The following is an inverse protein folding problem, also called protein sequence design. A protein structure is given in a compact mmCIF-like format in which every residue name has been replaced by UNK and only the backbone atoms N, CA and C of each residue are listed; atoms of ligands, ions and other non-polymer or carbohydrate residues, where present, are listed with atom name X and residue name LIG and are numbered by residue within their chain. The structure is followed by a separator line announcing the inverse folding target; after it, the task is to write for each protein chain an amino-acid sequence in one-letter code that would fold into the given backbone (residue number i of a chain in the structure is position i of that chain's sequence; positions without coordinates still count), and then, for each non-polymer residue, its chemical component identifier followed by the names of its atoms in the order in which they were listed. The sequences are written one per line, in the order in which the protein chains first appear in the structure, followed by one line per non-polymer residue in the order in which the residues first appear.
data_IF_368600966378
#
_entry.id   IF_368600966378
#
_cell.length_a   1.000
_cell.length_b   1.000
_cell.length_c   1.000
_cell.angle_alpha   90.00
_cell.angle_beta   90.00
_cell.angle_gamma   90.00
#
_symmetry.space_group_name_H-M   'P 1'
#
loop_
_entity.id
_entity.type
_entity.pdbx_description
1 polymer ?
#
# COMPACT_ATOMS: atom_id res chain seq x y z
N UNK A 1 -14.15 -14.68 31.20
CA UNK A 1 -13.12 -14.79 29.82
C UNK A 1 -12.00 -14.57 29.62
N UNK A 2 -11.66 -13.12 30.92
CA UNK A 2 -10.44 -12.25 30.73
C UNK A 2 -9.61 -12.85 30.96
N UNK A 3 -9.38 -13.80 31.44
CA UNK A 3 -7.96 -14.58 32.54
C UNK A 3 -7.01 -14.84 31.70
N UNK A 4 -7.51 -15.86 30.50
CA UNK A 4 -6.09 -16.20 29.54
C UNK A 4 -5.10 -14.85 29.08
N UNK A 5 -6.44 -13.80 28.73
CA UNK A 5 -5.75 -12.39 27.84
C UNK A 5 -4.76 -11.98 28.22
N UNK A 6 -5.05 -11.88 30.26
CA UNK A 6 -4.05 -11.02 30.99
C UNK A 6 -2.97 -11.65 31.28
N UNK A 7 -2.88 -13.13 31.36
CA UNK A 7 -1.16 -13.63 31.52
C UNK A 7 -0.10 -13.67 30.36
N UNK A 8 -0.87 -13.25 29.32
CA UNK A 8 0.43 -13.18 27.84
C UNK A 8 0.46 -11.65 27.93
N UNK A 9 -0.04 -10.89 27.69
CA UNK A 9 0.62 -9.50 28.28
C UNK A 9 0.79 -9.00 26.72
N UNK A 10 0.51 -9.70 25.77
CA UNK A 10 0.83 -9.69 24.36
C UNK A 10 0.51 -8.24 23.68
N UNK A 11 1.36 -7.36 23.23
CA UNK A 11 1.20 -5.71 22.69
C UNK A 11 -0.07 -5.91 22.15
N UNK A 12 -0.47 -6.80 21.33
CA UNK A 12 -1.36 -6.65 20.36
C UNK A 12 -3.04 -6.85 20.66
N UNK A 13 -3.33 -7.40 21.92
CA UNK A 13 -4.50 -7.61 22.61
C UNK A 13 -5.24 -9.43 23.10
N UNK A 14 -5.79 -9.19 23.39
CA UNK A 14 -6.40 -10.75 23.72
C UNK A 14 -7.17 -11.73 23.29
N UNK A 15 -7.15 -11.50 21.58
CA UNK A 15 -7.90 -12.27 21.33
C UNK A 15 -7.08 -12.31 19.25
N UNK A 16 -6.19 -12.82 19.18
CA UNK A 16 -5.31 -12.94 18.17
C UNK A 16 -6.35 -13.18 16.75
N UNK A 17 -7.32 -14.08 17.03
CA UNK A 17 -8.31 -14.44 16.23
C UNK A 17 -9.53 -13.42 15.85
N UNK A 18 -9.60 -12.57 16.31
CA UNK A 18 -10.96 -11.22 15.97
C UNK A 18 -10.34 -10.05 14.79
N UNK A 19 -9.28 -11.10 14.52
CA UNK A 19 -9.15 -10.47 12.89
C UNK A 19 -10.24 -10.16 12.07
N UNK A 20 -10.82 -8.99 11.80
CA UNK A 20 -12.04 -8.97 10.71
C UNK A 20 -11.55 -9.98 9.44
N UNK A 21 -13.18 -10.70 9.10
CA UNK A 21 -13.07 -11.40 8.29
C UNK A 21 -12.72 -11.00 7.18
N UNK A 22 -12.42 -9.90 6.52
CA UNK A 22 -11.60 -10.13 5.19
C UNK A 22 -9.80 -10.23 5.70
N UNK A 23 -9.62 -10.23 6.30
CA UNK A 23 -7.72 -10.52 7.22
C UNK A 23 -7.55 -12.27 7.02
N UNK A 24 -8.98 -12.95 7.36
CA UNK A 24 -8.82 -14.42 7.22
C UNK A 24 -9.06 -15.10 5.69
N UNK A 25 -10.34 -14.17 5.09
CA UNK A 25 -10.21 -14.43 3.60
C UNK A 25 -9.35 -14.18 2.75
N UNK A 26 -8.14 -13.19 2.92
CA UNK A 26 -6.91 -12.69 2.11
C UNK A 26 -5.98 -14.00 2.43
N UNK A 27 -5.63 -14.42 4.14
CA UNK A 27 -5.05 -15.14 4.44
C UNK A 27 -5.14 -16.58 3.52
N UNK A 28 -6.43 -17.25 3.55
CA UNK A 28 -7.04 -18.03 2.81
C UNK A 28 -7.01 -18.29 1.57
N UNK A 29 -7.11 -17.22 0.43
CA UNK A 29 -7.20 -17.20 -0.68
C UNK A 29 -5.49 -16.95 -0.92
N UNK A 30 -4.86 -16.84 -0.22
CA UNK A 30 -3.29 -16.73 -0.63
C UNK A 30 -2.74 -18.00 -0.67
N UNK A 31 -3.07 -18.82 0.85
CA UNK A 31 -2.99 -19.64 1.00
C UNK A 31 -2.99 -20.97 -0.34
N UNK A 32 -4.68 -20.77 -0.34
CA UNK A 32 -4.94 -21.94 -1.38
C UNK A 32 -4.53 -21.32 -3.09
N UNK A 33 -3.82 -19.99 -3.26
CA UNK A 33 -3.55 -20.07 -4.64
C UNK A 33 -2.59 -20.25 -4.94
N UNK A 34 -0.88 -19.84 -3.95
CA UNK A 34 0.13 -20.12 -3.52
C UNK A 34 0.30 -22.01 -4.06
N UNK A 35 -0.56 -22.25 -2.51
CA UNK A 35 -0.93 -24.04 -2.97
C UNK A 35 -1.08 -24.40 -4.03
N UNK A 36 -2.13 -24.19 -4.91
CA UNK A 36 -2.41 -24.77 -6.16
C UNK A 36 -1.35 -24.76 -7.18
N UNK A 37 -1.21 -22.91 -7.29
CA UNK A 37 0.20 -23.02 -8.13
C UNK A 37 1.28 -23.63 -8.00
N UNK A 38 1.64 -24.21 -6.64
CA UNK A 38 3.04 -25.20 -6.16
C UNK A 38 2.41 -26.21 -6.90
N UNK A 39 1.43 -26.72 -6.80
CA UNK A 39 0.82 -28.11 -6.92
C UNK A 39 1.00 -28.10 -8.47
N UNK A 40 0.40 -27.72 -9.28
CA UNK A 40 0.23 -27.42 -10.73
C UNK A 40 0.78 -25.95 -11.48
N UNK A 41 2.12 -27.06 -11.98
CA UNK A 41 3.15 -25.70 -12.55
C UNK A 41 2.64 -25.53 -14.26
N UNK A 42 2.84 -24.39 -14.16
CA UNK A 42 2.59 -23.92 -15.59
C UNK A 42 3.21 -24.69 -16.63
N UNK A 43 2.53 -25.06 -17.93
CA UNK A 43 3.18 -25.69 -19.23
C UNK A 43 4.59 -24.48 -19.47
N UNK A 44 5.85 -24.88 -20.35
CA UNK A 44 6.57 -24.04 -20.70
C UNK A 44 6.09 -23.30 -21.61
N UNK A 45 5.05 -23.19 -22.31
CA UNK A 45 4.42 -22.25 -23.59
C UNK A 45 3.69 -21.51 -22.71
N UNK A 46 2.71 -21.58 -21.72
CA UNK A 46 1.87 -20.58 -21.01
C UNK A 46 3.45 -19.92 -20.44
N UNK A 47 4.12 -20.41 -19.51
CA UNK A 47 5.18 -19.84 -18.95
C UNK A 47 5.54 -18.42 -19.91
N UNK A 48 6.45 -18.69 -21.04
CA UNK A 48 6.69 -18.01 -21.98
C UNK A 48 5.60 -16.75 -22.49
N UNK A 49 4.41 -17.35 -22.87
CA UNK A 49 3.35 -16.40 -22.85
C UNK A 49 3.20 -15.14 -21.99
N UNK A 50 3.26 -15.46 -20.33
CA UNK A 50 3.34 -14.75 -19.52
C UNK A 50 4.61 -13.77 -19.34
N UNK A 51 5.69 -14.24 -19.65
CA UNK A 51 6.94 -13.35 -20.04
C UNK A 51 6.86 -12.89 -20.92
N UNK A 52 6.56 -12.91 -22.30
CA UNK A 52 6.29 -11.78 -23.16
C UNK A 52 5.15 -10.79 -22.68
N UNK A 53 3.99 -11.12 -21.83
CA UNK A 53 3.05 -9.84 -21.14
C UNK A 53 4.02 -9.43 -20.05
N UNK A 54 4.55 -10.04 -19.41
CA UNK A 54 5.33 -9.04 -18.28
C UNK A 54 6.51 -8.33 -18.97
N UNK A 55 7.00 -8.63 -20.00
CA UNK A 55 8.13 -7.69 -20.48
C UNK A 55 7.14 -6.75 -21.21
N UNK A 56 6.11 -7.18 -22.11
CA UNK A 56 5.55 -5.90 -22.79
C UNK A 56 5.04 -5.23 -21.56
N UNK A 57 4.48 -5.26 -20.60
CA UNK A 57 4.28 -4.47 -19.23
C UNK A 57 4.90 -3.71 -18.46
N UNK A 58 6.11 -4.17 -18.35
CA UNK A 58 7.28 -3.87 -17.98
C UNK A 58 8.19 -2.26 -18.91
N UNK A 59 8.20 -2.96 -19.88
CA UNK A 59 8.81 -1.42 -21.35
C UNK A 59 7.69 -0.56 -21.75
N UNK A 60 6.20 -0.89 -21.47
CA UNK A 60 5.27 0.16 -21.30
C UNK A 60 5.39 1.26 -19.69
N UNK A 61 4.85 0.44 -18.63
CA UNK A 61 4.35 0.83 -17.66
C UNK A 61 5.59 1.22 -16.61
N UNK A 62 6.98 0.69 -17.08
CA UNK A 62 8.13 0.58 -15.94
C UNK A 62 8.23 2.49 -15.71
N UNK A 63 8.81 1.95 -14.33
CA UNK A 63 9.36 2.98 -13.76
C UNK A 63 10.99 3.86 -14.94
N UNK A 64 10.91 4.86 -14.95
CA UNK A 64 12.48 4.92 -15.66
C UNK A 64 13.78 4.54 -14.78
N UNK A 65 14.39 4.25 -15.31
CA UNK A 65 15.94 3.39 -14.99
C UNK A 65 16.88 4.15 -14.21
N UNK A 66 16.55 5.46 -14.46
CA UNK A 66 17.20 6.68 -13.64
C UNK A 66 16.22 7.27 -11.82
N UNK A 67 15.05 6.59 -12.19
CA UNK A 67 14.30 6.81 -10.78
C UNK A 67 14.25 5.65 -10.23
N UNK A 68 14.84 4.57 -10.40
CA UNK A 68 14.17 2.95 -9.91
C UNK A 68 14.64 3.53 -8.40
N UNK A 69 15.55 4.40 -8.37
CA UNK A 69 16.98 4.36 -7.12
C UNK A 69 15.51 4.71 -5.63
N UNK A 70 14.67 5.44 -6.34
CA UNK A 70 13.72 6.34 -5.46
C UNK A 70 12.84 5.19 -5.24
N UNK A 71 12.55 4.07 -6.08
CA UNK A 71 11.21 3.09 -5.16
C UNK A 71 11.57 2.55 -4.08
N UNK A 72 12.39 2.44 -3.22
CA UNK A 72 12.28 2.22 -1.65
C UNK A 72 12.01 3.15 -0.98
N UNK A 73 11.87 4.64 -1.57
CA UNK A 73 11.60 5.73 -1.11
C UNK A 73 9.94 5.71 -1.46
N UNK A 74 9.67 5.56 -2.54
CA UNK A 74 8.37 5.66 -2.69
C UNK A 74 7.26 4.92 -1.96
N UNK A 75 7.91 3.52 -1.62
CA UNK A 75 7.27 2.47 -0.91
C UNK A 75 7.04 2.76 0.25
N UNK A 76 8.32 3.63 1.51
CA UNK A 76 8.77 3.91 2.70
C UNK A 76 7.37 4.93 2.61
N UNK A 77 7.48 5.57 1.70
CA UNK A 77 6.61 7.37 2.34
C UNK A 77 5.21 6.51 2.07
N UNK A 78 4.66 5.98 1.09
CA UNK A 78 3.65 5.24 1.11
C UNK A 78 2.70 4.57 2.25
N UNK A 79 4.05 3.73 2.94
CA UNK A 79 3.47 2.50 3.58
C UNK A 79 3.19 3.50 5.34
N UNK A 80 4.05 4.57 5.46
CA UNK A 80 4.54 5.45 6.42
C UNK A 80 2.64 6.05 6.39
N UNK A 81 2.52 6.84 5.22
CA UNK A 81 1.24 7.40 5.14
C UNK A 81 0.11 6.57 5.96
N UNK A 82 0.12 5.31 5.20
CA UNK A 82 -0.89 5.02 5.41
C UNK A 82 -1.13 4.11 6.66
N UNK A 83 0.10 3.79 7.13
CA UNK A 83 -0.02 3.61 8.72
C UNK A 83 -0.25 4.40 9.65
N UNK A 84 0.29 5.81 9.75
CA UNK A 84 0.26 6.56 10.45
C UNK A 84 -0.56 7.19 10.37
N UNK A 85 -0.62 7.34 8.88
CA UNK A 85 -1.94 8.68 9.01
C UNK A 85 -3.33 7.95 9.12
N UNK A 86 -3.84 6.91 8.34
CA UNK A 86 -5.21 5.85 8.73
C UNK A 86 -4.68 5.08 9.40
N UNK A 87 -3.60 4.27 9.82
CA UNK A 87 -3.64 2.85 10.19
C UNK A 87 -3.43 3.00 11.85
N UNK A 88 -3.13 1.72 12.22
CA UNK A 88 -2.78 1.70 14.05
C UNK A 88 -2.36 2.62 14.59
N UNK A 89 -1.58 3.43 14.05
CA UNK A 89 -0.60 4.97 14.58
C UNK A 89 -1.43 6.00 14.54
N UNK A 90 -2.55 6.20 14.44
CA UNK A 90 -3.11 7.38 13.61
C UNK A 90 -3.31 7.44 15.26
N UNK A 91 -3.80 6.49 15.98
CA UNK A 91 -4.13 6.65 17.34
C UNK A 91 -3.33 7.42 18.43
N UNK A 92 -2.03 8.05 17.66
CA UNK A 92 -1.17 8.60 18.59
C UNK A 92 -1.60 10.43 17.89
N UNK A 93 -2.39 10.22 17.25
CA UNK A 93 -2.86 11.35 17.22
C UNK A 93 -4.05 12.08 17.55
N UNK A 94 -4.52 11.31 18.99
CA UNK A 94 -5.60 11.15 19.45
C UNK A 94 -5.26 12.23 20.42
N UNK A 95 -3.91 12.40 21.11
CA UNK A 95 -3.16 13.14 22.26
C UNK A 95 -2.18 14.07 22.42
N UNK A 96 -1.34 14.01 21.01
CA UNK A 96 -0.25 15.09 20.68
C UNK A 96 -0.26 16.85 20.50
N UNK A 97 -1.68 16.79 20.29
CA UNK A 97 -2.03 18.24 19.82
C UNK A 97 -2.61 18.74 20.86
N UNK A 98 -3.62 18.19 21.23
CA UNK A 98 -4.95 18.45 22.51
C UNK A 98 -5.65 17.48 23.27
N UNK A 99 -6.15 17.82 24.48
CA UNK A 99 -7.22 16.67 25.02
C UNK A 99 -8.38 17.17 24.41
N UNK A 100 -8.68 15.31 23.45
CA UNK A 100 -9.71 15.01 23.17
C UNK A 100 -11.00 15.40 24.19
N UNK A 101 -11.07 14.99 25.73
CA UNK A 101 -11.95 15.55 26.15
C UNK A 101 -11.94 16.57 27.03
N UNK A 102 -11.04 17.59 26.94
CA UNK A 102 -11.46 18.87 27.42
C UNK A 102 -10.88 19.99 26.13
N UNK A 103 -12.14 20.84 25.63
CA UNK A 103 -12.11 21.46 24.50
C UNK A 103 -11.77 22.81 25.39
N UNK A 104 -11.00 22.99 26.28
CA UNK A 104 -10.20 24.25 26.91
C UNK A 104 -8.53 23.97 25.99
N UNK A 105 -8.40 22.95 26.03
CA UNK A 105 -6.95 22.57 25.33
C UNK A 105 -7.19 22.61 23.75
N UNK A 106 -8.32 22.87 23.14
CA UNK A 106 -8.10 23.11 21.56
C UNK A 106 -7.64 24.30 21.10
N UNK A 107 -7.19 25.24 21.70
CA UNK A 107 -6.60 26.64 21.20
C UNK A 107 -5.35 25.85 20.69
N UNK A 108 -4.89 26.56 19.27
CA UNK A 108 -5.68 28.18 18.57
C UNK A 108 -6.10 27.61 17.79
N UNK A 109 -6.28 26.28 17.03
CA UNK A 109 -7.30 25.80 15.90
C UNK A 109 -8.98 25.76 16.44
N UNK A 110 -8.91 25.38 17.70
CA UNK A 110 -10.48 25.00 18.10
C UNK A 110 -11.07 23.88 17.71
N UNK A 111 -10.38 22.50 17.12
CA UNK A 111 -10.42 21.39 16.87
C UNK A 111 -9.93 20.20 18.00
N UNK A 112 -10.60 19.68 17.73
CA UNK A 112 -9.81 18.26 18.29
C UNK A 112 -8.42 17.62 18.03
N UNK A 113 -7.68 17.38 18.50
CA UNK A 113 -6.19 16.88 17.86
C UNK A 113 -6.18 15.97 17.02
N UNK A 114 -7.55 15.19 17.01
CA UNK A 114 -7.71 13.88 15.68
C UNK A 114 -7.77 14.85 14.08
N UNK A 115 -8.61 15.83 14.43
CA UNK A 115 -8.72 16.90 13.37
C UNK A 115 -7.37 17.67 12.76
N UNK A 116 -6.53 17.87 13.42
CA UNK A 116 -5.33 18.17 13.33
C UNK A 116 -4.53 17.30 12.24
N UNK A 117 -4.49 16.07 12.88
CA UNK A 117 -3.76 15.07 13.08
C UNK A 117 -4.07 14.45 11.42
N UNK A 118 -5.70 14.76 11.02
CA UNK A 118 -5.85 14.23 9.88
C UNK A 118 -5.48 15.36 8.78
N UNK A 119 -5.55 16.36 9.33
CA UNK A 119 -5.11 17.69 7.87
C UNK A 119 -3.57 17.87 7.80
N UNK A 120 -3.16 17.42 8.64
CA UNK A 120 -1.37 17.07 8.64
C UNK A 120 -1.29 15.91 7.30
N UNK A 121 -2.20 15.17 7.74
CA UNK A 121 -1.87 12.93 6.68
C UNK A 121 -2.39 13.88 5.88
N UNK A 122 -3.46 14.47 5.53
CA UNK A 122 -3.21 15.10 4.23
C UNK A 122 -2.51 15.40 3.03
N UNK A 123 -2.38 17.04 3.95
CA UNK A 123 -1.34 17.51 3.47
C UNK A 123 -0.14 16.51 2.91
N UNK A 124 0.35 15.66 3.73
CA UNK A 124 1.13 14.83 3.41
C UNK A 124 0.76 13.82 2.67
N UNK A 125 -0.22 13.08 2.35
CA UNK A 125 -1.12 12.15 1.00
C UNK A 125 -0.87 13.09 -0.22
N UNK A 126 -1.32 14.35 0.11
CA UNK A 126 -0.91 15.14 -1.54
C UNK A 126 -0.26 14.99 -1.81
N UNK A 127 1.38 15.27 -1.16
CA UNK A 127 2.94 15.17 -1.75
C UNK A 127 3.03 14.19 -2.11
N UNK A 128 2.60 12.99 -0.99
CA UNK A 128 3.13 12.09 -1.67
C UNK A 128 2.11 11.23 -3.08
N UNK A 129 1.08 11.87 -3.36
CA UNK A 129 0.54 12.12 -5.07
C UNK A 129 1.50 12.45 -5.74
N UNK A 130 1.67 13.52 -5.44
CA UNK A 130 2.34 14.24 -6.55
C UNK A 130 3.75 13.57 -6.72
N UNK A 131 4.87 12.88 -5.61
CA UNK A 131 6.11 12.30 -5.57
C UNK A 131 5.48 10.98 -6.89
N UNK A 132 4.56 10.48 -6.33
CA UNK A 132 4.57 8.83 -7.44
C UNK A 132 3.82 9.94 -8.92
N UNK A 133 2.71 10.87 -8.73
CA UNK A 133 2.44 10.91 -10.09
C UNK A 133 3.64 11.29 -10.85
N UNK A 134 4.29 12.81 -10.48
CA UNK A 134 4.79 13.61 -10.92
C UNK A 134 6.31 13.22 -10.62
N UNK A 135 6.96 13.12 -9.94
CA UNK A 135 8.50 12.56 -9.20
C UNK A 135 8.67 11.26 -9.93
N UNK A 136 7.99 9.89 -9.95
CA UNK A 136 8.05 8.90 -10.08
C UNK A 136 7.41 8.84 -11.39
N UNK A 137 7.05 9.56 -11.72
CA UNK A 137 6.52 9.74 -13.52
C UNK A 137 5.13 8.04 -13.78
N UNK A 138 4.38 7.74 -12.87
CA UNK A 138 4.12 6.88 -12.67
C UNK A 138 2.17 6.89 -13.76
N UNK A 139 2.12 8.44 -13.60
CA UNK A 139 0.88 9.00 -14.22
C UNK A 139 1.28 9.25 -15.74
N UNK A 140 2.44 9.30 -16.22
CA UNK A 140 2.48 9.57 -17.57
C UNK A 140 1.93 8.75 -19.03
N UNK A 141 1.64 9.42 -19.27
CA UNK A 141 0.46 8.79 -21.08
C UNK A 141 1.57 8.11 -21.70
N UNK A 142 1.80 6.86 -22.77
CA UNK A 142 2.12 6.22 -23.02
C UNK A 142 1.66 6.43 -24.38
N UNK A 143 2.79 6.55 -25.27
CA UNK A 143 2.42 7.09 -26.61
C UNK A 143 1.93 5.85 -27.47
N UNK A 144 0.87 6.14 -28.30
CA UNK A 144 0.09 4.47 -29.27
C UNK A 144 1.08 4.04 -29.94
N UNK A 145 1.62 4.43 -30.80
CA UNK A 145 2.79 4.14 -31.52
C UNK A 145 3.41 3.39 -30.92
N UNK A 146 4.28 3.76 -29.55
CA UNK A 146 5.30 2.62 -28.84
C UNK A 146 4.10 1.39 -28.52
N UNK A 147 2.91 1.67 -28.32
CA UNK A 147 2.25 0.43 -28.15
C UNK A 147 2.48 -0.64 -29.01
N UNK A 148 2.18 -0.06 -30.04
CA UNK A 148 1.74 -0.95 -31.45
C UNK A 148 3.20 -1.30 -32.01
N UNK A 149 4.58 -0.76 -32.13
CA UNK A 149 5.48 -1.20 -32.03
C UNK A 149 5.84 -2.26 -31.34
N UNK A 150 5.97 -2.56 -29.83
CA UNK A 150 6.37 -3.48 -29.06
C UNK A 150 5.26 -4.51 -28.98
N UNK A 151 4.01 -3.94 -29.46
CA UNK A 151 3.05 -5.69 -29.15
C UNK A 151 3.72 -6.25 -30.35
N UNK A 152 3.91 -5.88 -32.15
CA UNK A 152 4.18 -6.03 -33.34
C UNK A 152 5.61 -7.04 -33.29
N UNK A 153 6.89 -6.41 -32.05
CA UNK A 153 7.63 -7.31 -31.71
C UNK A 153 7.73 -8.37 -30.89
N UNK A 154 6.88 -8.34 -30.25
CA UNK A 154 6.44 -9.44 -29.02
C UNK A 154 5.65 -10.89 -29.30
N UNK A 155 4.45 -9.89 -30.12
CA UNK A 155 3.52 -10.90 -30.33
C UNK A 155 3.03 -11.35 -31.85
N UNK A 156 4.02 -10.85 -33.02
CA UNK A 156 3.43 -10.67 -34.21
C UNK A 156 4.73 -11.70 -34.60
N UNK A 157 5.71 -12.17 -34.07
CA UNK A 157 6.37 -13.26 -34.78
C UNK A 157 6.20 -14.51 -34.27
#
# INVERSE_FOLDING_TARGET
TDKISAVFGLPWGAYPLTIHSAGWGIFFNLLCTIGFSYLYPDSEIEMEEKKKKHQFLKTMAGVPETKRQYIPLAIGLTLFWFLVGFGPFATIGNTIFSNPNNPATWAPFGLPSLWVWQFVFLAFGIFVMWFLAFFMELSKPIAPEKVEAEYKRLFAS
#
